data_IF_440076009416
#
_entry.id   IF_440076009416
#
_cell.length_a   1.000
_cell.length_b   1.000
_cell.length_c   1.000
_cell.angle_alpha   90.00
_cell.angle_beta   90.00
_cell.angle_gamma   90.00
#
_symmetry.space_group_name_H-M   'P 1'
#
loop_
_entity.id
_entity.type
_entity.pdbx_description
1 polymer ?
#
# COMPACT_ATOMS: atom_id res chain seq x y z
N UNK A 1 31.50 -21.32 -42.14
CA UNK A 1 32.41 -20.61 -41.95
C UNK A 1 31.79 -19.21 -42.05
N UNK A 2 30.88 -18.61 -43.10
CA UNK A 2 30.37 -17.41 -43.02
C UNK A 2 29.53 -17.17 -42.19
N UNK A 3 28.43 -17.80 -41.76
CA UNK A 3 27.61 -18.19 -40.54
C UNK A 3 28.23 -17.81 -39.30
N UNK A 4 29.37 -18.60 -39.16
CA UNK A 4 30.22 -18.88 -37.57
C UNK A 4 30.53 -17.52 -37.49
N UNK A 5 31.43 -16.82 -38.70
CA UNK A 5 32.20 -15.67 -38.56
C UNK A 5 30.70 -14.47 -38.14
N UNK A 6 29.64 -14.52 -38.79
CA UNK A 6 28.86 -14.01 -38.29
C UNK A 6 27.56 -13.55 -36.87
N UNK A 7 28.24 -14.96 -36.43
CA UNK A 7 27.39 -14.85 -35.40
C UNK A 7 28.52 -14.87 -34.32
N UNK A 8 29.91 -15.23 -34.31
CA UNK A 8 30.88 -14.31 -33.46
C UNK A 8 30.70 -12.99 -33.38
N UNK A 9 30.76 -12.20 -34.78
CA UNK A 9 30.62 -10.78 -34.37
C UNK A 9 29.66 -10.16 -33.91
N UNK A 10 28.23 -10.46 -34.44
CA UNK A 10 27.26 -10.23 -33.21
C UNK A 10 27.63 -11.11 -31.96
N UNK A 11 27.96 -11.98 -31.58
CA UNK A 11 28.20 -12.13 -30.28
C UNK A 11 29.08 -10.90 -29.10
N UNK A 12 30.26 -10.83 -30.36
CA UNK A 12 30.99 -9.35 -29.69
C UNK A 12 30.27 -8.40 -29.94
N UNK A 13 29.43 -7.84 -31.03
CA UNK A 13 28.83 -6.61 -31.11
C UNK A 13 27.78 -6.76 -29.98
N UNK A 14 27.19 -7.59 -29.64
CA UNK A 14 26.09 -7.60 -28.11
C UNK A 14 26.45 -7.69 -27.18
N UNK A 15 28.07 -8.16 -26.81
CA UNK A 15 28.53 -7.80 -25.22
C UNK A 15 29.02 -6.48 -25.53
N UNK A 16 29.85 -5.59 -26.56
CA UNK A 16 29.82 -4.56 -26.36
C UNK A 16 28.51 -3.71 -26.11
N UNK A 17 27.68 -3.69 -26.80
CA UNK A 17 26.07 -2.99 -26.30
C UNK A 17 25.86 -2.89 -24.94
N UNK A 18 26.08 -4.37 -24.56
CA UNK A 18 26.02 -4.82 -23.06
C UNK A 18 27.09 -4.08 -22.08
N UNK A 19 27.91 -3.77 -22.28
CA UNK A 19 28.98 -3.44 -21.93
C UNK A 19 28.65 -1.59 -21.69
N UNK A 20 28.37 -0.97 -22.68
CA UNK A 20 28.24 0.53 -22.80
C UNK A 20 26.86 0.80 -21.92
N UNK A 21 25.60 -0.31 -22.01
CA UNK A 21 24.52 -0.15 -21.54
C UNK A 21 24.30 -0.04 -20.44
N UNK A 22 25.53 -1.25 -19.23
CA UNK A 22 25.88 -1.38 -17.71
C UNK A 22 26.69 -0.29 -17.46
N UNK A 23 27.66 0.47 -18.12
CA UNK A 23 28.17 1.34 -17.90
C UNK A 23 27.14 3.17 -17.83
N UNK A 24 26.20 3.39 -18.78
CA UNK A 24 25.41 3.78 -18.68
C UNK A 24 24.36 3.88 -17.79
N UNK A 25 24.05 2.91 -17.56
CA UNK A 25 23.19 1.78 -16.26
C UNK A 25 23.94 2.65 -15.19
N UNK A 26 24.94 2.33 -14.73
CA UNK A 26 25.97 2.95 -13.53
C UNK A 26 26.13 4.19 -13.52
N UNK A 27 26.22 5.20 -14.21
CA UNK A 27 26.64 6.33 -14.21
C UNK A 27 24.66 7.45 -14.28
N UNK A 28 23.86 6.75 -14.77
CA UNK A 28 22.50 7.28 -15.02
C UNK A 28 21.69 6.90 -13.29
N UNK A 29 21.55 5.52 -13.31
CA UNK A 29 20.60 4.80 -12.25
C UNK A 29 21.76 4.60 -10.99
N UNK A 30 22.55 5.76 -10.65
CA UNK A 30 23.01 4.86 -9.33
C UNK A 30 22.05 4.14 -8.09
N UNK A 31 22.58 3.44 -7.30
CA UNK A 31 22.38 2.46 -6.07
C UNK A 31 21.04 3.19 -5.58
N UNK A 32 20.16 2.92 -5.37
CA UNK A 32 18.65 3.53 -4.58
C UNK A 32 18.78 2.97 -3.51
N UNK A 33 19.28 2.51 -2.93
CA UNK A 33 20.05 1.41 -1.89
C UNK A 33 20.34 2.57 -0.39
N UNK A 34 19.27 2.78 0.41
CA UNK A 34 18.92 3.86 1.31
C UNK A 34 18.91 5.16 1.03
N UNK A 35 18.10 5.47 -0.01
CA UNK A 35 16.97 6.27 -0.31
C UNK A 35 16.15 6.63 0.21
N UNK A 36 15.63 5.58 0.85
CA UNK A 36 14.88 6.01 2.10
C UNK A 36 14.82 6.26 3.16
N UNK A 37 14.30 6.59 4.24
CA UNK A 37 14.43 7.00 5.43
C UNK A 37 14.13 5.26 6.46
N UNK A 38 14.99 5.17 7.06
CA UNK A 38 14.99 3.74 8.08
C UNK A 38 13.06 3.41 8.49
N UNK A 39 12.29 2.18 9.12
CA UNK A 39 11.47 2.32 9.33
C UNK A 39 11.55 2.46 11.00
N UNK A 40 11.01 3.22 11.40
CA UNK A 40 11.33 3.98 13.27
C UNK A 40 10.08 3.25 14.41
N UNK A 41 8.96 2.38 13.47
CA UNK A 41 7.82 2.69 14.58
C UNK A 41 7.71 1.03 14.18
N UNK A 42 7.83 0.26 14.91
CA UNK A 42 7.82 -1.02 14.82
C UNK A 42 6.22 -1.60 14.38
N UNK A 43 4.94 -0.81 14.92
CA UNK A 43 4.08 -1.47 14.37
C UNK A 43 3.90 -1.94 13.06
N UNK A 44 4.83 -0.70 12.38
CA UNK A 44 4.81 -0.81 10.42
C UNK A 44 5.03 -2.32 10.29
N UNK A 45 5.86 -2.90 10.82
CA UNK A 45 6.92 -4.46 10.99
C UNK A 45 5.88 -5.75 11.35
N UNK A 46 5.23 -5.34 11.54
CA UNK A 46 3.72 -6.22 12.43
C UNK A 46 3.11 -6.83 11.43
N UNK A 47 2.77 -8.15 11.40
CA UNK A 47 1.93 -8.77 10.85
C UNK A 47 0.47 -8.23 11.40
N UNK A 48 -0.66 -8.13 9.77
CA UNK A 48 -1.51 -7.49 9.90
C UNK A 48 -2.47 -8.02 10.91
N UNK A 49 -2.65 -9.67 10.97
CA UNK A 49 -3.23 -10.67 12.06
C UNK A 49 -2.91 -9.96 13.39
N UNK A 50 -1.78 -10.05 13.63
CA UNK A 50 -1.22 -9.25 15.06
C UNK A 50 -1.87 -8.41 15.44
N UNK A 51 -1.88 -7.40 14.40
CA UNK A 51 -2.46 -6.15 14.67
C UNK A 51 -3.99 -6.14 15.05
N UNK A 52 -4.62 -6.61 14.40
CA UNK A 52 -6.08 -7.07 14.43
C UNK A 52 -6.37 -7.84 15.89
N UNK A 53 -5.54 -8.24 16.48
CA UNK A 53 -5.72 -9.54 17.48
C UNK A 53 -5.73 -8.05 18.99
N UNK A 54 -4.33 -7.33 18.58
CA UNK A 54 -4.16 -6.17 19.70
C UNK A 54 -4.65 -5.30 19.41
N UNK A 55 -5.96 -5.29 18.49
CA UNK A 55 -7.06 -3.87 18.42
C UNK A 55 -7.89 -5.03 19.26
N UNK A 56 -8.68 -5.81 18.49
CA UNK A 56 -9.96 -6.60 18.76
C UNK A 56 -9.75 -6.82 20.84
N UNK A 57 -8.25 -7.44 21.42
CA UNK A 57 -8.11 -7.21 22.56
C UNK A 57 -8.04 -5.69 23.59
N UNK A 58 -8.13 -4.31 22.78
CA UNK A 58 -8.00 -3.22 23.66
C UNK A 58 -6.33 -2.67 23.63
N UNK A 59 -5.33 -3.73 23.32
CA UNK A 59 -4.45 -3.75 23.43
C UNK A 59 -3.38 -2.27 22.38
N UNK A 60 -4.34 -1.91 21.68
CA UNK A 60 -3.72 -0.94 20.70
C UNK A 60 -5.09 -0.58 19.85
N UNK A 61 -5.27 0.78 19.70
CA UNK A 61 -5.74 1.68 19.18
C UNK A 61 -5.59 1.32 17.57
N UNK A 62 -7.04 1.21 17.19
CA UNK A 62 -6.57 1.58 15.34
C UNK A 62 -6.30 2.84 14.98
N UNK A 63 -6.85 3.93 15.28
CA UNK A 63 -6.50 5.50 15.36
C UNK A 63 -4.86 5.56 15.30
N UNK A 64 -4.18 4.65 16.74
CA UNK A 64 -2.98 4.95 16.86
C UNK A 64 -2.38 4.36 15.58
N UNK A 65 -2.83 2.94 14.97
CA UNK A 65 -2.11 2.32 14.01
C UNK A 65 -1.97 3.27 12.46
N UNK A 66 -3.41 3.81 12.37
CA UNK A 66 -3.60 4.30 11.00
C UNK A 66 -2.95 5.74 11.33
N UNK A 67 -2.35 6.37 12.24
CA UNK A 67 -1.58 7.62 12.47
C UNK A 67 -0.11 7.05 11.94
N UNK A 68 -0.09 6.01 12.51
CA UNK A 68 1.68 5.42 12.37
C UNK A 68 2.01 5.24 10.83
N UNK A 69 0.57 4.69 10.41
CA UNK A 69 0.77 4.25 8.59
C UNK A 69 0.74 6.06 7.83
N UNK A 70 -0.14 6.76 8.14
CA UNK A 70 -0.34 8.15 8.02
C UNK A 70 1.26 8.78 7.92
N UNK A 71 1.97 8.76 8.70
CA UNK A 71 2.86 9.33 9.26
C UNK A 71 4.23 8.47 8.28
N UNK A 72 4.32 7.47 7.91
CA UNK A 72 5.24 6.85 6.97
C UNK A 72 4.83 7.23 5.76
N UNK A 73 4.12 7.34 5.35
CA UNK A 73 3.41 7.37 3.72
C UNK A 73 3.67 8.89 3.50
N UNK A 74 3.57 9.93 4.86
CA UNK A 74 3.75 11.29 4.30
C UNK A 74 5.64 11.35 4.17
N UNK A 75 5.72 10.80 4.95
CA UNK A 75 7.53 10.68 5.37
C UNK A 75 8.44 10.24 3.82
N UNK A 76 7.73 9.04 2.82
CA UNK A 76 8.22 8.21 1.98
C UNK A 76 7.34 8.48 0.36
N UNK A 77 6.19 8.94 0.79
CA UNK A 77 5.31 9.20 -0.76
C UNK A 77 6.11 10.22 -1.38
N UNK A 78 6.92 11.21 -1.23
CA UNK A 78 7.15 12.50 -2.10
C UNK A 78 8.38 11.69 -2.77
N UNK A 79 9.32 10.79 -2.62
CA UNK A 79 10.20 10.10 -3.02
C UNK A 79 9.59 8.76 -4.03
N UNK A 80 8.53 7.95 -3.30
CA UNK A 80 8.25 6.76 -4.28
C UNK A 80 6.95 7.12 -5.45
N UNK A 81 6.20 8.45 -4.92
CA UNK A 81 5.09 8.47 -5.84
C UNK A 81 3.90 7.07 -5.66
N UNK A 82 4.09 6.71 -4.89
CA UNK A 82 2.96 5.64 -4.36
C UNK A 82 1.43 5.28 -4.39
N UNK A 83 1.46 6.55 -3.84
CA UNK A 83 -0.33 7.21 -3.39
C UNK A 83 -0.58 8.07 -4.31
N UNK A 84 -1.45 8.20 -5.35
CA UNK A 84 -2.50 8.26 -6.04
C UNK A 84 -3.51 9.41 -5.49
N UNK A 85 -4.27 8.98 -4.80
CA UNK A 85 -5.00 9.38 -3.87
C UNK A 85 -5.08 8.82 -2.58
N UNK A 86 -5.27 9.95 -1.41
CA UNK A 86 -5.52 9.65 -0.17
C UNK A 86 -6.81 9.37 0.64
N UNK A 87 -6.74 8.53 1.53
CA UNK A 87 -8.09 9.69 2.41
C UNK A 87 -7.87 9.06 3.99
N UNK A 88 -6.58 9.83 4.38
CA UNK A 88 -6.05 10.09 5.90
C UNK A 88 -7.55 10.14 6.47
N UNK A 89 -7.94 11.65 6.22
CA UNK A 89 -9.15 12.12 7.34
C UNK A 89 -10.25 10.83 7.17
N UNK A 90 -10.76 10.15 5.97
CA UNK A 90 -11.67 9.42 6.57
C UNK A 90 -11.35 8.32 7.20
N UNK A 91 -10.13 7.69 7.18
CA UNK A 91 -9.42 6.69 7.17
C UNK A 91 -9.39 6.74 9.03
N UNK A 92 -8.77 7.91 9.37
CA UNK A 92 -8.95 8.33 10.81
C UNK A 92 -10.16 7.98 11.84
N UNK A 93 -11.19 9.15 10.79
CA UNK A 93 -12.54 8.87 11.25
C UNK A 93 -13.37 7.06 11.02
N UNK A 94 -12.62 6.27 10.45
CA UNK A 94 -13.37 5.08 10.37
C UNK A 94 -12.20 4.36 11.71
N UNK A 95 -10.97 4.75 11.63
CA UNK A 95 -10.41 4.09 12.94
C UNK A 95 -10.89 4.47 14.41
N UNK A 96 -11.40 5.60 14.44
CA UNK A 96 -11.98 6.17 15.93
C UNK A 96 -13.80 5.16 16.28
N UNK A 97 -14.29 4.94 14.83
CA UNK A 97 -15.45 4.65 15.05
C UNK A 97 -15.29 2.94 15.85
N UNK A 98 -13.95 2.27 15.04
CA UNK A 98 -13.59 0.74 15.35
C UNK A 98 -13.68 0.95 16.84
N UNK A 99 -12.66 1.58 17.04
CA UNK A 99 -11.89 2.08 18.49
C UNK A 99 -13.26 1.96 19.29
N UNK A 100 -14.23 3.00 19.48
CA UNK A 100 -15.66 3.01 19.74
C UNK A 100 -15.99 1.60 20.19
N UNK A 101 -16.25 0.83 19.26
CA UNK A 101 -16.83 -0.57 18.77
C UNK A 101 -16.37 -1.52 20.00
N UNK A 102 -15.34 -1.47 19.49
CA UNK A 102 -13.74 -2.63 20.18
C UNK A 102 -14.24 -2.52 21.81
N UNK A 103 -14.53 -1.25 21.78
CA UNK A 103 -14.42 -0.67 23.83
C UNK A 103 -15.59 -0.87 23.86
N UNK A 104 -17.04 -0.98 23.23
CA UNK A 104 -18.80 -1.32 23.50
C UNK A 104 -18.46 -2.67 23.90
N UNK A 105 -17.89 -3.23 22.65
CA UNK A 105 -18.07 -5.14 23.02
C UNK A 105 -16.95 -5.44 24.15
N UNK A 106 -15.99 -5.11 24.25
CA UNK A 106 -15.13 -5.44 25.36
C UNK A 106 -15.70 -5.09 26.82
N UNK A 107 -17.01 -4.56 26.80
CA UNK A 107 -17.59 -3.87 28.08
C UNK A 107 -18.69 -4.52 28.29
N UNK A 108 -18.84 -5.53 27.18
CA UNK A 108 -20.29 -6.34 26.99
C UNK A 108 -21.72 -5.35 26.37
N UNK A 109 -21.14 -4.28 25.85
CA UNK A 109 -22.42 -3.40 25.67
C UNK A 109 -22.51 -3.50 23.97
N UNK A 110 -22.53 -4.75 23.36
CA UNK A 110 -22.59 -5.06 22.06
C UNK A 110 -23.55 -4.64 21.47
N UNK A 111 -24.32 -3.85 20.34
CA UNK A 111 -25.50 -3.56 20.02
C UNK A 111 -26.53 -5.09 19.57
N UNK A 112 -27.73 -4.92 19.56
CA UNK A 112 -28.21 -6.29 19.46
C UNK A 112 -27.93 -6.97 17.69
N UNK A 113 -27.72 -6.00 16.67
CA UNK A 113 -27.97 -6.21 15.58
C UNK A 113 -26.30 -5.83 15.04
N UNK A 114 -25.68 -5.30 15.93
CA UNK A 114 -24.16 -5.35 15.01
C UNK A 114 -23.07 -6.84 15.56
N UNK A 115 -22.32 -7.23 14.63
CA UNK A 115 -22.09 -8.22 14.22
C UNK A 115 -20.52 -8.26 15.57
N UNK A 116 -20.56 -9.24 15.89
CA UNK A 116 -19.14 -9.44 16.98
C UNK A 116 -17.30 -8.66 15.64
N UNK A 117 -16.97 -7.89 16.56
CA UNK A 117 -15.62 -7.48 16.26
C UNK A 117 -14.71 -8.72 15.81
N UNK A 118 -15.05 -9.88 16.33
CA UNK A 118 -14.40 -11.13 15.95
C UNK A 118 -14.90 -12.14 14.72
N UNK A 119 -15.99 -11.27 13.64
CA UNK A 119 -16.13 -11.67 12.44
C UNK A 119 -15.81 -10.86 11.48
N UNK A 120 -14.54 -9.74 11.91
CA UNK A 120 -13.76 -8.95 11.04
C UNK A 120 -12.38 -9.70 11.72
N UNK A 121 -11.75 -10.61 10.46
CA UNK A 121 -10.41 -10.67 10.87
C UNK A 121 -9.20 -9.66 11.13
N UNK A 122 -9.42 -8.72 9.83
CA UNK A 122 -8.21 -7.40 9.82
C UNK A 122 -9.09 -6.18 10.40
N UNK A 123 -9.90 -6.26 11.44
CA UNK A 123 -10.65 -5.28 11.96
C UNK A 123 -9.75 -4.07 12.31
N UNK A 124 -9.50 -2.64 11.94
CA UNK A 124 -8.80 -1.39 12.26
C UNK A 124 -7.37 -1.78 11.61
N UNK A 125 -7.09 -2.93 10.70
CA UNK A 125 -5.46 -2.46 10.29
C UNK A 125 -6.09 -1.98 8.56
N UNK A 126 -5.03 -1.34 8.38
CA UNK A 126 -5.10 -0.19 7.39
C UNK A 126 -4.91 -1.66 5.91
N UNK A 127 -5.56 -1.08 5.02
CA UNK A 127 -5.66 -1.66 3.87
C UNK A 127 -5.10 -0.46 2.37
N UNK A 128 -4.64 -0.57 1.65
CA UNK A 128 -4.26 0.22 0.47
C UNK A 128 -4.96 -0.68 -0.90
N UNK A 129 -5.76 0.23 -1.91
CA UNK A 129 -5.69 -0.92 -3.06
C UNK A 129 -5.37 0.11 -4.11
N UNK A 130 -4.92 -0.67 -5.30
CA UNK A 130 -4.57 -0.54 -6.96
C UNK A 130 -5.45 0.36 -7.42
N UNK A 131 -4.76 1.40 -8.23
CA UNK A 131 -6.15 2.36 -8.61
C UNK A 131 -7.21 2.16 -9.52
N UNK A 132 -6.80 0.81 -10.00
CA UNK A 132 -7.90 -0.24 -10.85
C UNK A 132 -9.01 -0.98 -9.96
N UNK A 133 -9.09 -0.61 -9.16
CA UNK A 133 -10.17 -0.75 -8.01
C UNK A 133 -11.11 -0.06 -8.29
N UNK A 134 -12.27 -0.06 -7.93
CA UNK A 134 -13.48 0.77 -7.79
C UNK A 134 -13.68 1.45 -6.13
N UNK A 135 -13.23 2.71 -5.74
CA UNK A 135 -13.50 3.27 -4.17
C UNK A 135 -14.05 3.84 -5.10
N UNK A 136 -15.84 4.65 -4.80
CA UNK A 136 -16.91 5.12 -4.36
C UNK A 136 -16.26 6.44 -3.54
N UNK A 137 -16.10 7.73 -5.04
CA UNK A 137 -15.64 9.25 -4.89
C UNK A 137 -13.57 9.21 -4.88
N UNK A 138 -13.22 7.76 -5.51
CA UNK A 138 -11.63 7.65 -5.68
C UNK A 138 -11.42 8.23 -6.93
N UNK A 139 -10.22 8.23 -7.26
CA UNK A 139 -9.72 8.24 -8.48
C UNK A 139 -9.69 6.94 -9.48
N UNK A 140 -9.99 6.79 -10.47
CA UNK A 140 -10.14 5.23 -10.93
C UNK A 140 -9.56 5.35 -12.67
N UNK A 141 -8.04 5.53 -12.52
CA UNK A 141 -7.20 5.74 -14.12
C UNK A 141 -6.90 4.48 -14.36
N UNK A 142 -6.63 3.65 -13.47
CA UNK A 142 -5.94 2.30 -14.52
C UNK A 142 -4.38 2.41 -14.43
N UNK A 143 -3.87 3.78 -14.33
CA UNK A 143 -2.74 4.27 -14.38
C UNK A 143 -2.98 4.74 -16.39
N UNK A 144 -3.99 5.22 -16.67
CA UNK A 144 -3.64 5.62 -18.11
C UNK A 144 -4.34 6.88 -17.98
N UNK A 145 -3.46 7.84 -19.09
CA UNK A 145 -3.86 9.06 -18.67
C UNK A 145 -5.24 9.18 -19.63
N UNK A 146 -5.51 8.50 -20.43
CA UNK A 146 -6.88 8.93 -21.29
C UNK A 146 -7.88 8.93 -20.17
N UNK A 147 -7.69 8.48 -19.16
CA UNK A 147 -8.62 8.07 -17.65
C UNK A 147 -8.75 9.48 -16.85
N UNK A 148 -7.93 10.73 -16.82
CA UNK A 148 -7.46 10.90 -16.24
C UNK A 148 -8.54 12.31 -15.83
N UNK A 149 -9.52 12.28 -14.78
CA UNK A 149 -10.23 12.82 -13.95
C UNK A 149 -11.69 12.17 -13.88
N UNK A 150 -11.37 10.48 -14.49
CA UNK A 150 -12.46 9.76 -13.96
C UNK A 150 -12.44 9.69 -12.64
N UNK A 151 -13.51 9.30 -11.82
CA UNK A 151 -13.66 9.16 -10.52
C UNK A 151 -14.63 8.11 -10.32
N UNK A 152 -14.16 7.09 -9.33
CA UNK A 152 -15.97 6.05 -9.28
C UNK A 152 -16.94 6.34 -8.31
N UNK A 153 -18.12 5.71 -9.19
CA UNK A 153 -19.42 6.31 -8.87
C UNK A 153 -19.71 5.32 -7.31
N UNK A 154 -19.13 3.98 -7.46
CA UNK A 154 -19.26 3.31 -6.62
C UNK A 154 -18.13 1.89 -5.87
N UNK A 155 -18.33 1.72 -5.01
CA UNK A 155 -17.25 0.27 -4.62
C UNK A 155 -17.09 -1.25 -5.60
N UNK A 156 -16.36 -1.61 -5.83
CA UNK A 156 -16.36 -2.75 -6.33
C UNK A 156 -16.45 -3.88 -5.20
N UNK A 157 -16.93 -5.10 -5.89
CA UNK A 157 -17.44 -5.86 -4.37
C UNK A 157 -16.40 -6.82 -3.57
N UNK A 158 -14.90 -6.64 -4.20
CA UNK A 158 -13.99 -7.09 -3.41
C UNK A 158 -13.64 -5.69 -2.32
N UNK A 159 -14.08 -3.95 -2.83
CA UNK A 159 -13.82 -3.67 -1.37
C UNK A 159 -15.43 -3.13 -0.37
N UNK A 160 -16.16 -3.93 -1.24
CA UNK A 160 -17.56 -3.88 -0.37
C UNK A 160 -17.37 -4.86 0.87
N UNK A 161 -16.29 -5.57 0.57
CA UNK A 161 -16.18 -6.93 0.88
C UNK A 161 -15.17 -7.20 2.81
N UNK A 162 -14.36 -5.65 1.95
CA UNK A 162 -13.36 -5.51 3.17
C UNK A 162 -13.83 -4.67 4.61
#
# INVERSE_FOLDING_TARGET
>A
MFLIIIDFILRQLRYFVNIIAAIIGYCWYPSQQGFLPSIKNDLLLQPAIRLAEKIKSGQLKSEDLIQAYIDRCKEVNDDLNAIVHDNFAGALQEARNVDERVQRELRGEKLPNEPSIHEFPFLGVPYTAKNSISIKGFTFTCGTYNRKGIIADKDCTTVANM
#
